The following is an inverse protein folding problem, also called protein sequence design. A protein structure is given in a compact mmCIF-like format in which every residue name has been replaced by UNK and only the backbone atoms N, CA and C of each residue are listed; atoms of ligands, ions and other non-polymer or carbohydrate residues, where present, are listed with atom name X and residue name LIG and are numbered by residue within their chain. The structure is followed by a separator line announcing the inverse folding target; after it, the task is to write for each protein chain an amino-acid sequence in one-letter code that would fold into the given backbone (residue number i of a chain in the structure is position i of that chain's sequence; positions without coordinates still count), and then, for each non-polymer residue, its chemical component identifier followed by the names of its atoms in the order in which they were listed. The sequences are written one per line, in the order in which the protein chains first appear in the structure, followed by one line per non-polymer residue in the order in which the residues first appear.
data_IF_074854309450
#
_entry.id   IF_074854309450
#
_cell.length_a   1.000
_cell.length_b   1.000
_cell.length_c   1.000
_cell.angle_alpha   90.00
_cell.angle_beta   90.00
_cell.angle_gamma   90.00
#
_symmetry.space_group_name_H-M   'P 1'
#
loop_
_entity.id
_entity.type
_entity.pdbx_description
1 polymer ?
#
# COMPACT_ATOMS: atom_id res chain seq x y z
N UNK A 1 16.78 0.33 0.97
CA UNK A 1 16.29 -1.13 2.46
C UNK A 1 15.90 -2.22 1.78
N UNK A 2 16.97 -3.45 2.49
CA UNK A 2 17.20 -4.55 1.79
C UNK A 2 15.49 -5.35 2.63
N UNK A 3 14.58 -6.17 1.93
CA UNK A 3 13.73 -6.78 2.22
C UNK A 3 13.71 -7.57 3.67
N UNK A 4 15.06 -8.44 3.56
CA UNK A 4 15.39 -9.06 4.97
C UNK A 4 15.15 -8.12 6.29
N UNK A 5 15.54 -6.93 6.34
CA UNK A 5 15.30 -5.74 7.59
C UNK A 5 13.97 -6.14 8.01
N UNK A 6 12.75 -5.94 6.76
CA UNK A 6 11.64 -5.85 6.65
C UNK A 6 11.27 -7.44 7.61
N UNK A 7 11.59 -8.39 7.16
CA UNK A 7 10.77 -9.42 7.99
C UNK A 7 11.21 -9.85 9.44
N UNK A 8 12.15 -9.02 9.79
CA UNK A 8 12.33 -9.62 11.41
C UNK A 8 11.88 -8.22 12.18
N UNK A 9 11.33 -7.43 11.80
CA UNK A 9 10.82 -5.98 12.27
C UNK A 9 9.56 -6.68 12.74
N UNK A 10 8.81 -6.11 14.22
CA UNK A 10 7.46 -6.18 14.72
C UNK A 10 6.30 -5.98 13.79
N UNK A 11 5.22 -6.81 14.09
CA UNK A 11 4.13 -6.48 12.53
C UNK A 11 3.56 -5.04 12.51
N UNK A 12 3.57 -4.32 13.28
CA UNK A 12 3.37 -3.25 13.43
C UNK A 12 4.50 -2.25 12.52
N UNK A 13 6.06 -2.24 12.81
CA UNK A 13 6.84 -1.65 11.72
C UNK A 13 6.83 -2.65 10.30
N UNK A 14 6.37 -3.45 10.46
CA UNK A 14 6.55 -4.15 8.88
C UNK A 14 5.29 -3.17 7.92
N UNK A 15 4.03 -2.93 8.60
CA UNK A 15 3.08 -2.34 8.16
C UNK A 15 3.31 -0.81 8.02
N UNK A 16 3.83 -0.28 8.76
CA UNK A 16 4.52 1.45 8.73
C UNK A 16 5.53 1.29 7.84
N UNK A 17 6.40 0.22 7.58
CA UNK A 17 7.44 0.63 6.58
C UNK A 17 6.61 0.50 4.96
N UNK A 18 6.22 -0.70 4.86
CA UNK A 18 5.34 -0.91 3.75
C UNK A 18 4.38 0.13 3.37
N UNK A 19 3.47 1.13 4.61
CA UNK A 19 2.85 1.49 4.46
C UNK A 19 3.67 3.12 3.33
N UNK A 20 4.85 3.45 3.79
CA UNK A 20 5.90 4.64 3.77
C UNK A 20 6.23 4.24 1.93
N UNK A 21 6.27 2.88 1.45
CA UNK A 21 6.87 2.65 0.29
C UNK A 21 6.01 2.63 -0.52
N UNK A 22 4.63 2.05 -0.12
CA UNK A 22 3.70 2.17 -1.19
C UNK A 22 2.81 3.20 -1.06
N UNK A 23 3.17 4.77 0.00
CA UNK A 23 2.49 5.93 -0.08
C UNK A 23 3.28 6.98 -1.21
N UNK A 24 4.79 6.10 -1.47
CA UNK A 24 5.20 6.96 -2.02
C UNK A 24 5.24 6.57 -3.24
N UNK A 25 4.84 5.27 -3.73
CA UNK A 25 4.65 4.20 -5.13
C UNK A 25 3.65 5.27 -5.92
N UNK A 26 2.36 4.69 -4.49
CA UNK A 26 1.05 5.82 -5.10
C UNK A 26 1.13 7.54 -5.15
N UNK A 27 1.80 7.95 -4.64
CA UNK A 27 1.51 9.48 -4.96
C UNK A 27 2.27 9.67 -5.83
N UNK A 28 3.25 9.25 -6.78
CA UNK A 28 4.12 9.24 -7.82
C UNK A 28 2.75 9.51 -9.22
N UNK A 29 1.61 9.02 -9.09
CA UNK A 29 0.88 8.39 -10.02
C UNK A 29 -0.54 9.67 -9.35
N UNK A 30 -0.66 9.69 -8.34
CA UNK A 30 -2.32 10.16 -7.72
C UNK A 30 -1.79 10.58 -6.58
N UNK A 31 -1.05 12.22 -6.73
CA UNK A 31 -0.62 12.72 -5.29
C UNK A 31 -1.67 13.14 -4.06
N UNK A 32 -3.36 13.31 -4.71
CA UNK A 32 -3.72 14.27 -3.91
C UNK A 32 -4.84 13.03 -3.54
N UNK A 33 -4.61 11.65 -4.00
CA UNK A 33 -5.40 10.63 -3.24
C UNK A 33 -4.65 9.58 -2.65
N UNK A 34 -2.89 9.63 -2.69
CA UNK A 34 -2.09 8.84 -2.40
C UNK A 34 -2.14 8.50 -0.97
N UNK A 35 -2.90 9.47 0.29
CA UNK A 35 -2.88 9.28 1.51
C UNK A 35 -4.05 8.07 1.57
N UNK A 36 -5.15 7.98 0.97
CA UNK A 36 -6.79 7.94 1.11
C UNK A 36 -6.78 6.55 0.65
N UNK A 37 -5.72 6.44 -0.43
CA UNK A 37 -5.98 4.97 -0.91
C UNK A 37 -4.37 4.03 -0.34
N UNK A 38 -3.56 4.68 0.07
CA UNK A 38 -2.38 3.48 0.76
C UNK A 38 -3.05 3.85 2.19
N UNK A 39 -4.23 4.32 2.99
CA UNK A 39 -4.64 4.01 4.13
C UNK A 39 -6.16 3.12 4.09
N UNK A 40 -6.74 2.90 3.27
CA UNK A 40 -7.32 1.85 2.35
C UNK A 40 -6.87 0.58 2.04
N UNK A 41 -5.46 0.44 1.43
CA UNK A 41 -4.74 -0.47 1.09
C UNK A 41 -4.08 -1.61 2.63
N UNK A 42 -3.90 -0.40 3.46
CA UNK A 42 -2.94 -0.58 4.56
C UNK A 42 -3.67 -1.81 5.51
N UNK A 43 -5.17 -1.67 5.22
CA UNK A 43 -6.33 -2.69 5.97
C UNK A 43 -6.40 -4.02 5.47
N UNK A 44 -5.28 -4.27 4.57
CA UNK A 44 -5.24 -5.48 3.95
C UNK A 44 -3.86 -6.02 5.18
N UNK A 45 -4.49 -7.60 4.53
CA UNK A 45 -3.43 -8.48 5.65
C UNK A 45 -2.13 -8.58 5.02
N UNK A 46 -1.04 -8.61 5.91
CA UNK A 46 0.57 -8.44 6.14
C UNK A 46 1.29 -9.18 4.63
N UNK A 47 0.56 -10.32 4.11
CA UNK A 47 1.02 -11.14 3.23
C UNK A 47 0.64 -10.64 1.78
N UNK A 48 -0.59 -9.95 1.95
CA UNK A 48 -1.32 -9.07 0.99
C UNK A 48 -0.84 -7.89 0.35
N UNK A 49 -0.36 -7.05 1.22
CA UNK A 49 -0.15 -5.81 1.62
C UNK A 49 1.81 -6.17 0.98
N UNK A 50 3.15 -7.30 1.22
CA UNK A 50 3.91 -7.45 0.63
C UNK A 50 3.77 -8.17 -0.75
N UNK A 51 2.81 -8.66 -0.96
CA UNK A 51 2.76 -8.63 -2.62
C UNK A 51 2.36 -7.40 -3.25
N UNK A 52 1.70 -6.64 -2.75
CA UNK A 52 1.17 -5.33 -3.25
C UNK A 52 2.48 -4.47 -3.87
N UNK A 53 3.33 -4.42 -2.91
CA UNK A 53 5.18 -3.61 -2.20
C UNK A 53 5.64 -4.45 -3.75
N UNK A 54 5.24 -5.67 -4.09
CA UNK A 54 6.38 -6.36 -4.74
C UNK A 54 6.19 -6.29 -6.51
N UNK A 55 4.20 -6.22 -6.13
CA UNK A 55 3.90 -6.56 -7.90
C UNK A 55 3.26 -5.70 -8.20
N UNK A 56 3.89 -4.83 -9.27
CA UNK A 56 3.27 -3.66 -9.89
C UNK A 56 1.67 -3.82 -10.31
N UNK A 57 1.34 -5.26 -11.23
CA UNK A 57 -0.30 -5.91 -11.12
C UNK A 57 -0.72 -5.47 -10.33
N UNK A 58 -0.60 -6.02 -8.97
CA UNK A 58 -1.14 -6.25 -7.95
C UNK A 58 -1.71 -5.01 -7.12
N UNK A 59 -0.47 -4.43 -7.31
CA UNK A 59 -0.60 -2.39 -6.59
C UNK A 59 -1.52 -1.75 -7.36
N UNK A 60 -1.53 -1.91 -8.59
CA UNK A 60 -2.10 -1.11 -9.81
C UNK A 60 -3.89 -1.77 -9.59
N UNK A 61 -3.93 -2.97 -9.84
CA UNK A 61 -5.36 -3.58 -9.61
C UNK A 61 -6.19 -3.17 -7.54
N UNK A 62 -5.30 -2.90 -6.93
CA UNK A 62 -5.42 -2.61 -5.65
C UNK A 62 -5.64 -1.21 -5.41
N UNK A 63 -5.06 -0.46 -5.72
CA UNK A 63 -5.18 1.29 -6.29
C UNK A 63 -6.60 1.55 -6.77
N UNK A 64 -6.95 0.79 -7.87
CA UNK A 64 -8.11 1.12 -8.90
C UNK A 64 -9.40 0.68 -8.16
N UNK A 65 -9.20 -0.50 -7.29
CA UNK A 65 -10.26 -0.73 -6.01
C UNK A 65 -10.50 -0.07 -5.27
N UNK A 66 -9.35 0.56 -4.63
CA UNK A 66 -9.55 1.99 -3.39
C UNK A 66 -10.44 3.27 -4.00
N UNK A 67 -9.57 3.29 -4.97
CA UNK A 67 -10.49 4.02 -6.09
C UNK A 67 -11.87 4.28 -5.82
N UNK A 68 -12.50 2.85 -6.51
CA UNK A 68 -13.53 2.94 -6.80
C UNK A 68 -14.32 2.73 -5.75
N UNK A 69 -14.36 2.56 -4.22
CA UNK A 69 -14.46 1.89 -3.36
C UNK A 69 -14.56 3.76 -2.71
N UNK A 70 -13.73 4.65 -2.65
CA UNK A 70 -13.93 6.39 -2.47
C UNK A 70 -14.44 6.81 -3.14
N UNK A 71 -14.86 6.53 -4.49
CA UNK A 71 -16.02 7.32 -5.32
C UNK A 71 -16.83 6.23 -5.08
N UNK A 72 -17.39 5.35 -4.61
CA UNK A 72 -18.64 4.84 -4.46
C UNK A 72 -19.39 5.47 -3.17
N UNK A 73 -17.76 5.84 -1.78
CA UNK A 73 -18.92 6.27 -0.87
C UNK A 73 -18.44 7.82 -0.34
N UNK A 74 -18.54 8.60 -1.46
CA UNK A 74 -18.36 10.40 -1.14
C UNK A 74 -19.72 10.64 -2.16
#
# INVERSE_FOLDING_TARGET
MTMEALVHLPRDEQRQRIGEVLYSQIREVHPNMAGKLTGMILELELEDLLEVVHKKDKRDKMVKEAMDVLQMHY
#
